data_IF_082287701616
#
_entry.id   IF_082287701616
#
_cell.length_a   1.000
_cell.length_b   1.000
_cell.length_c   1.000
_cell.angle_alpha   90.00
_cell.angle_beta   90.00
_cell.angle_gamma   90.00
#
_symmetry.space_group_name_H-M   'P 1'
#
loop_
_entity.id
_entity.type
_entity.pdbx_description
1 polymer ?
#
# COMPACT_ATOMS: atom_id res chain seq x y z
N UNK A 1 -1.89 16.86 -18.35
CA UNK A 1 -1.69 15.69 -18.71
C UNK A 1 -1.79 14.92 -20.30
N UNK A 2 -1.49 15.14 -21.27
CA UNK A 2 -1.91 14.52 -22.79
C UNK A 2 -1.41 13.27 -22.99
N UNK A 3 -2.24 12.35 -23.64
CA UNK A 3 -1.99 11.35 -24.21
C UNK A 3 -1.28 11.27 -25.50
N UNK A 4 -0.37 10.59 -25.74
CA UNK A 4 0.69 11.46 -26.85
C UNK A 4 0.81 10.10 -27.83
N UNK A 5 0.12 8.69 -27.56
CA UNK A 5 0.54 7.47 -28.31
C UNK A 5 -0.51 7.22 -29.25
N UNK A 6 -1.56 8.49 -29.43
CA UNK A 6 -2.87 8.09 -30.67
C UNK A 6 -2.60 7.77 -31.75
N UNK A 7 -1.56 7.58 -32.22
CA UNK A 7 -1.28 7.21 -33.78
C UNK A 7 0.06 6.94 -33.55
N UNK A 8 1.37 7.57 -33.37
CA UNK A 8 2.41 7.19 -32.83
C UNK A 8 2.99 8.20 -32.19
N UNK A 9 3.99 7.12 -30.77
CA UNK A 9 3.93 7.71 -29.87
C UNK A 9 5.66 8.63 -29.97
N UNK A 10 6.34 7.77 -30.83
CA UNK A 10 7.68 8.28 -31.24
C UNK A 10 7.85 9.47 -32.14
N UNK A 11 7.22 9.56 -33.24
CA UNK A 11 6.87 10.68 -33.85
C UNK A 11 5.98 11.98 -33.10
N UNK A 12 5.22 11.06 -32.33
CA UNK A 12 4.83 12.76 -31.38
C UNK A 12 6.01 13.12 -30.27
N UNK A 13 6.52 12.35 -30.03
CA UNK A 13 7.70 13.07 -29.19
C UNK A 13 8.90 13.30 -30.16
N UNK A 14 9.14 12.98 -31.14
CA UNK A 14 10.15 13.97 -32.00
C UNK A 14 9.56 15.13 -32.85
N UNK A 15 8.12 15.44 -32.91
CA UNK A 15 7.74 16.14 -33.72
C UNK A 15 6.93 17.51 -33.39
N UNK A 16 5.95 16.81 -32.41
CA UNK A 16 4.78 17.27 -31.34
C UNK A 16 5.80 17.83 -30.29
N UNK A 17 5.99 17.17 -29.52
CA UNK A 17 6.55 17.63 -28.59
C UNK A 17 7.92 18.81 -28.39
N UNK A 18 8.59 18.99 -29.49
CA UNK A 18 9.16 20.45 -29.73
C UNK A 18 8.24 21.62 -29.80
N UNK A 19 7.21 21.71 -30.69
CA UNK A 19 6.18 22.49 -30.97
C UNK A 19 5.42 22.79 -29.66
N UNK A 20 5.40 21.81 -28.92
CA UNK A 20 4.49 22.17 -27.95
C UNK A 20 5.07 22.87 -26.50
N UNK A 21 6.49 22.76 -26.96
CA UNK A 21 7.97 23.73 -25.77
C UNK A 21 7.56 24.82 -26.19
N UNK A 22 7.80 25.14 -27.68
CA UNK A 22 7.55 26.60 -28.40
C UNK A 22 6.70 27.41 -27.89
N UNK A 23 5.36 26.99 -27.77
CA UNK A 23 3.64 27.03 -27.77
C UNK A 23 3.99 27.39 -26.10
N UNK A 24 4.28 26.74 -24.73
CA UNK A 24 4.21 27.04 -23.68
C UNK A 24 5.49 28.65 -23.56
N UNK A 25 6.63 28.90 -23.76
CA UNK A 25 7.86 29.33 -23.94
C UNK A 25 6.89 31.15 -24.56
N UNK A 26 6.18 30.61 -25.45
CA UNK A 26 5.70 31.91 -26.13
C UNK A 26 4.17 32.17 -25.13
N UNK A 27 3.31 31.51 -24.59
CA UNK A 27 2.79 32.05 -23.67
C UNK A 27 3.15 32.86 -22.41
N UNK A 28 4.03 32.32 -22.06
CA UNK A 28 5.01 32.00 -20.40
C UNK A 28 5.46 34.10 -20.91
N UNK A 29 6.21 34.25 -22.35
CA UNK A 29 6.65 35.10 -22.33
C UNK A 29 5.64 36.37 -22.54
N UNK A 30 4.41 35.99 -23.30
CA UNK A 30 3.33 36.91 -23.22
C UNK A 30 2.83 36.98 -21.92
N UNK A 31 2.83 36.25 -21.27
CA UNK A 31 1.99 36.44 -19.57
C UNK A 31 3.13 37.63 -18.92
N UNK A 32 4.37 37.31 -18.54
CA UNK A 32 5.83 38.58 -18.54
C UNK A 32 5.83 39.45 -19.05
N UNK A 33 5.43 39.82 -20.00
CA UNK A 33 4.83 40.84 -21.04
C UNK A 33 3.56 41.80 -20.19
N UNK A 34 3.19 41.75 -19.26
CA UNK A 34 1.70 41.93 -18.81
C UNK A 34 0.51 41.43 -19.33
N UNK A 35 0.66 40.26 -19.90
CA UNK A 35 -0.62 39.74 -20.43
C UNK A 35 -1.35 38.51 -19.30
N UNK A 36 -2.58 38.65 -19.55
CA UNK A 36 -3.53 37.81 -18.28
C UNK A 36 -3.12 36.51 -18.81
N UNK A 37 -2.22 35.55 -17.70
CA UNK A 37 -2.21 34.56 -17.98
C UNK A 37 -1.37 33.59 -16.54
N UNK A 38 -1.36 32.39 -16.62
CA UNK A 38 -0.37 31.82 -16.23
C UNK A 38 0.77 31.35 -16.65
N UNK A 39 2.01 31.47 -16.03
CA UNK A 39 3.45 32.04 -16.24
C UNK A 39 3.54 30.27 -16.88
N UNK A 40 5.04 29.96 -17.29
CA UNK A 40 5.72 28.93 -17.78
C UNK A 40 4.60 27.55 -17.08
N UNK A 41 3.97 26.77 -17.96
CA UNK A 41 2.77 25.80 -17.40
C UNK A 41 3.62 24.58 -17.61
N UNK A 42 3.04 23.54 -16.42
CA UNK A 42 4.10 21.94 -16.25
C UNK A 42 3.17 20.92 -17.56
N UNK A 43 3.92 20.47 -18.61
CA UNK A 43 3.24 19.46 -19.63
C UNK A 43 3.47 18.11 -19.29
N UNK A 44 2.52 17.25 -19.12
CA UNK A 44 2.48 15.91 -18.53
C UNK A 44 2.51 15.36 -19.68
N UNK A 45 3.59 14.56 -20.61
CA UNK A 45 3.46 13.48 -21.76
C UNK A 45 2.97 12.17 -21.08
N UNK A 46 1.76 11.95 -21.80
CA UNK A 46 1.37 10.20 -21.31
C UNK A 46 1.41 9.51 -22.36
N UNK A 47 2.36 8.19 -22.72
CA UNK A 47 2.13 7.04 -23.46
C UNK A 47 0.92 5.90 -22.64
N UNK A 48 0.42 5.17 -23.12
CA UNK A 48 -0.75 4.55 -22.54
C UNK A 48 -1.36 3.06 -23.15
N UNK A 49 0.14 2.86 -23.86
CA UNK A 49 0.37 1.58 -24.91
C UNK A 49 1.83 1.40 -25.11
N UNK A 50 2.11 0.05 -25.42
CA UNK A 50 3.68 -0.52 -25.41
C UNK A 50 4.22 -1.26 -24.03
N UNK A 51 5.57 -1.21 -24.55
CA UNK A 51 6.70 -1.78 -23.14
C UNK A 51 6.77 -0.63 -22.32
N UNK A 52 5.91 -0.41 -21.25
CA UNK A 52 5.72 0.56 -20.19
C UNK A 52 7.20 1.27 -19.60
N UNK A 53 8.27 0.23 -19.36
CA UNK A 53 9.48 0.62 -19.79
C UNK A 53 9.95 1.62 -20.58
N UNK A 54 10.32 1.23 -21.94
CA UNK A 54 10.45 1.58 -23.27
C UNK A 54 9.55 2.83 -23.22
N UNK A 55 8.57 2.73 -23.20
CA UNK A 55 7.53 4.15 -23.36
C UNK A 55 7.94 5.54 -22.48
N UNK A 56 7.92 5.06 -21.15
CA UNK A 56 8.91 5.83 -20.46
C UNK A 56 9.82 6.41 -20.40
N UNK A 57 10.70 5.55 -20.80
CA UNK A 57 12.24 5.79 -21.30
C UNK A 57 12.50 6.98 -22.75
N UNK A 58 11.72 6.25 -23.59
CA UNK A 58 11.49 7.37 -24.97
C UNK A 58 10.57 8.74 -24.24
N UNK A 59 9.95 8.86 -23.25
CA UNK A 59 9.33 10.09 -23.03
C UNK A 59 10.41 11.35 -22.57
N UNK A 60 11.27 10.58 -21.66
CA UNK A 60 12.11 11.36 -20.36
C UNK A 60 13.14 11.54 -21.40
N UNK A 61 13.44 10.57 -22.43
CA UNK A 61 15.20 11.02 -23.36
C UNK A 61 14.67 12.15 -24.26
N UNK A 62 13.53 11.84 -24.95
CA UNK A 62 13.29 13.46 -25.87
C UNK A 62 12.31 14.38 -25.20
N UNK A 63 12.14 14.28 -23.84
CA UNK A 63 11.62 15.76 -22.88
C UNK A 63 12.97 16.24 -22.66
N UNK A 64 13.79 15.46 -22.19
CA UNK A 64 15.20 16.46 -21.73
C UNK A 64 15.79 17.15 -23.23
N UNK A 65 15.64 16.15 -24.09
CA UNK A 65 15.82 16.83 -25.38
C UNK A 65 15.13 18.29 -26.04
N UNK A 66 14.20 17.99 -25.40
CA UNK A 66 12.99 19.45 -25.82
C UNK A 66 12.87 20.76 -25.17
N UNK A 67 13.24 20.11 -23.53
CA UNK A 67 12.68 20.98 -22.30
C UNK A 67 13.72 21.06 -22.00
N UNK A 68 15.19 20.39 -21.68
CA UNK A 68 16.59 20.22 -21.28
C UNK A 68 15.90 19.83 -19.66
N UNK A 69 17.10 19.55 -18.54
CA UNK A 69 17.33 18.90 -17.16
C UNK A 69 17.97 19.78 -16.58
N UNK A 70 18.01 19.50 -15.12
CA UNK A 70 18.68 19.92 -14.19
C UNK A 70 19.08 18.91 -13.45
N UNK A 71 20.20 18.79 -12.93
CA UNK A 71 20.66 17.77 -11.92
C UNK A 71 20.17 18.37 -9.95
N UNK A 72 19.89 17.63 -9.86
CA UNK A 72 19.37 17.68 -8.45
C UNK A 72 20.45 17.62 -7.42
N UNK A 73 19.97 17.33 -6.15
CA UNK A 73 21.63 17.19 -5.03
C UNK A 73 21.63 16.29 -5.11
N UNK A 74 21.43 14.94 -5.93
CA UNK A 74 21.66 13.55 -5.63
C UNK A 74 22.27 13.38 -7.15
N UNK A 75 22.70 14.26 -7.86
CA UNK A 75 22.97 14.20 -9.30
C UNK A 75 22.21 13.29 -10.25
N UNK A 76 21.24 13.33 -9.94
CA UNK A 76 19.62 12.77 -11.02
C UNK A 76 19.19 14.22 -11.73
N UNK A 77 18.77 14.11 -13.09
CA UNK A 77 18.41 14.60 -13.89
C UNK A 77 16.79 14.63 -13.57
N UNK A 78 16.90 16.28 -13.35
CA UNK A 78 14.73 16.49 -13.42
C UNK A 78 14.41 17.24 -14.78
N UNK A 79 13.47 17.50 -14.84
CA UNK A 79 13.36 18.07 -16.65
C UNK A 79 12.48 18.89 -16.06
N UNK A 80 13.03 20.07 -17.00
CA UNK A 80 11.99 20.91 -16.74
C UNK A 80 10.68 21.88 -17.48
N UNK A 81 9.99 22.01 -16.56
CA UNK A 81 8.51 22.40 -17.22
C UNK A 81 7.72 21.09 -17.71
N UNK A 82 7.87 20.31 -17.56
CA UNK A 82 7.41 18.72 -18.31
C UNK A 82 7.43 17.78 -17.04
N UNK A 83 6.78 16.54 -17.17
CA UNK A 83 6.91 15.32 -16.64
C UNK A 83 6.71 13.78 -17.81
N UNK A 84 6.55 12.40 -16.98
CA UNK A 84 5.69 11.35 -17.81
C UNK A 84 5.19 11.20 -16.98
N UNK A 85 4.01 10.85 -17.48
CA UNK A 85 2.84 9.95 -16.57
C UNK A 85 2.44 8.64 -17.53
N UNK A 86 2.92 7.61 -16.81
CA UNK A 86 2.65 6.05 -17.73
C UNK A 86 1.46 5.16 -16.75
N UNK A 87 0.56 5.56 -17.37
CA UNK A 87 -1.20 4.96 -17.02
C UNK A 87 -1.38 3.23 -17.23
N UNK A 88 -0.56 2.88 -18.43
CA UNK A 88 -0.93 1.25 -18.91
C UNK A 88 0.13 0.36 -18.16
N UNK A 89 -0.17 -1.05 -18.17
CA UNK A 89 0.37 -2.03 -17.81
C UNK A 89 0.90 -2.05 -16.25
N UNK A 90 0.85 -0.25 -15.44
CA UNK A 90 1.42 -0.44 -14.20
C UNK A 90 0.71 -1.37 -13.21
N UNK A 91 1.75 -2.35 -12.28
CA UNK A 91 1.35 -3.13 -11.34
C UNK A 91 2.28 -2.94 -10.63
N UNK A 92 2.81 -3.60 -9.47
CA UNK A 92 4.02 -3.81 -8.50
C UNK A 92 5.30 -4.07 -9.00
N UNK A 93 5.21 -4.99 -10.00
CA UNK A 93 6.69 -5.17 -10.78
C UNK A 93 6.96 -4.29 -11.58
N UNK A 94 5.65 -3.93 -12.46
CA UNK A 94 6.17 -2.88 -13.88
C UNK A 94 6.74 -1.74 -13.15
N UNK A 95 5.72 -1.15 -12.04
CA UNK A 95 6.41 -0.08 -11.74
C UNK A 95 8.23 -0.14 -11.05
N UNK A 96 8.86 -1.17 -9.78
CA UNK A 96 10.23 -1.59 -9.97
C UNK A 96 10.77 -1.50 -11.32
N UNK A 97 10.60 -2.22 -11.97
CA UNK A 97 11.56 -2.38 -13.30
C UNK A 97 11.46 -0.62 -14.08
N UNK A 98 10.50 -0.21 -14.63
CA UNK A 98 10.57 1.55 -14.98
C UNK A 98 11.34 2.08 -13.32
N UNK A 99 11.13 2.37 -12.46
CA UNK A 99 12.32 2.94 -11.35
C UNK A 99 13.66 3.09 -11.63
N UNK A 100 13.97 1.30 -11.64
CA UNK A 100 15.62 1.00 -12.27
C UNK A 100 15.98 1.64 -13.85
N UNK A 101 14.87 1.23 -14.42
CA UNK A 101 15.36 1.76 -15.43
C UNK A 101 15.95 3.06 -15.82
N UNK A 102 15.04 3.91 -14.85
CA UNK A 102 14.96 5.68 -14.67
C UNK A 102 16.01 5.66 -14.22
N UNK A 103 16.09 5.42 -13.14
CA UNK A 103 18.19 5.79 -12.21
C UNK A 103 19.04 5.09 -13.00
N UNK A 104 18.64 4.25 -13.49
CA UNK A 104 19.82 3.67 -14.60
C UNK A 104 19.93 4.62 -15.55
N UNK A 105 19.53 5.19 -16.00
CA UNK A 105 19.49 5.98 -17.31
C UNK A 105 19.90 7.92 -16.60
N UNK A 106 20.09 7.83 -15.78
CA UNK A 106 20.58 9.03 -14.66
C UNK A 106 19.39 9.89 -14.31
N UNK A 107 17.90 9.21 -14.65
CA UNK A 107 16.67 10.40 -14.46
C UNK A 107 16.53 10.41 -13.15
N UNK A 108 15.78 11.38 -12.53
CA UNK A 108 15.12 11.50 -10.80
C UNK A 108 13.60 10.80 -10.80
N UNK A 109 13.35 10.01 -10.40
CA UNK A 109 11.90 9.37 -10.29
C UNK A 109 11.16 10.66 -10.55
N UNK A 110 11.44 11.68 -9.65
CA UNK A 110 10.89 13.27 -9.41
C UNK A 110 9.91 13.54 -10.85
N UNK A 111 10.40 13.09 -11.75
CA UNK A 111 10.38 13.29 -13.64
C UNK A 111 9.47 12.56 -14.22
N UNK A 112 8.71 11.24 -13.29
CA UNK A 112 7.32 10.00 -13.64
C UNK A 112 6.52 10.14 -12.56
N UNK A 113 5.49 10.43 -13.00
CA UNK A 113 3.87 9.85 -12.36
C UNK A 113 3.62 8.28 -12.72
N UNK A 114 2.71 8.02 -11.98
CA UNK A 114 1.89 6.51 -12.59
C UNK A 114 0.75 6.44 -12.22
N UNK A 115 -0.07 5.82 -13.13
CA UNK A 115 -1.17 6.18 -12.72
C UNK A 115 -1.87 4.43 -13.32
N UNK A 116 -2.70 3.95 -11.88
CA UNK A 116 -2.75 2.64 -11.82
C UNK A 116 -4.17 2.33 -11.49
N UNK A 117 -4.48 1.96 -12.64
CA UNK A 117 -6.34 1.17 -12.43
C UNK A 117 -6.58 -0.11 -11.66
N UNK A 118 -7.20 -0.73 -12.63
CA UNK A 118 -7.25 -2.44 -12.47
C UNK A 118 -6.67 -2.79 -11.49
N UNK A 119 -4.61 -3.08 -12.24
CA UNK A 119 -3.69 -3.28 -10.83
C UNK A 119 -3.64 -2.79 -9.85
N UNK A 120 -4.45 -1.70 -9.57
CA UNK A 120 -4.28 -1.25 -7.76
C UNK A 120 -5.92 -1.50 -7.17
N UNK A 121 -6.97 -1.28 -8.29
CA UNK A 121 -8.51 -1.60 -7.73
C UNK A 121 -9.01 -3.16 -7.94
N UNK A 122 -8.61 -3.70 -8.72
CA UNK A 122 -9.48 -5.05 -9.86
C UNK A 122 -8.57 -6.41 -9.20
N UNK A 123 -7.12 -6.16 -9.34
CA UNK A 123 -6.32 -7.27 -9.60
C UNK A 123 -5.87 -7.64 -7.97
N UNK A 124 -6.88 -7.62 -7.09
CA UNK A 124 -6.35 -8.11 -5.75
C UNK A 124 -7.64 -8.55 -4.98
N UNK A 125 -7.50 -10.01 -4.70
CA UNK A 125 -8.07 -11.38 -4.23
C UNK A 125 -8.10 -10.89 -2.52
N UNK A 126 -9.15 -11.67 -1.74
CA UNK A 126 -9.03 -11.73 -0.63
C UNK A 126 -8.16 -13.01 0.03
N UNK A 127 -7.72 -13.91 -1.14
CA UNK A 127 -6.28 -14.63 -0.82
C UNK A 127 -4.81 -13.47 -0.86
N UNK A 128 -4.68 -12.12 -1.16
CA UNK A 128 -3.71 -11.58 -1.60
C UNK A 128 -3.44 -10.82 0.07
N UNK A 129 -4.14 -10.90 0.69
CA UNK A 129 -3.59 -10.29 1.80
C UNK A 129 -4.22 -11.64 3.41
N UNK A 130 -4.49 -13.08 2.63
CA UNK A 130 -5.12 -14.03 3.54
C UNK A 130 -6.28 -13.81 4.28
N UNK A 131 -7.33 -12.83 3.85
CA UNK A 131 -8.17 -12.28 4.90
C UNK A 131 -9.14 -13.06 5.15
N UNK A 132 -9.59 -13.30 6.49
CA UNK A 132 -10.55 -14.96 6.83
C UNK A 132 -11.24 -14.46 7.90
N UNK A 133 -12.53 -15.16 8.37
CA UNK A 133 -12.80 -15.05 9.48
C UNK A 133 -13.32 -16.15 10.10
N UNK A 134 -13.25 -17.00 11.04
CA UNK A 134 -13.54 -17.94 12.04
C UNK A 134 -13.55 -17.66 13.51
N UNK A 135 -14.48 -18.59 14.04
CA UNK A 135 -15.38 -19.22 15.39
C UNK A 135 -13.54 -19.20 16.19
N UNK A 136 -13.45 -18.10 17.19
CA UNK A 136 -12.31 -18.95 18.12
C UNK A 136 -13.09 -18.87 19.50
N UNK A 137 -14.07 -18.64 19.99
CA UNK A 137 -14.77 -19.17 21.04
C UNK A 137 -16.41 -19.25 20.91
N UNK A 138 -17.17 -20.05 21.90
CA UNK A 138 -18.37 -20.13 22.03
C UNK A 138 -18.71 -20.29 23.88
N UNK A 139 -19.84 -19.57 23.85
CA UNK A 139 -20.53 -20.22 24.98
C UNK A 139 -21.64 -20.64 25.03
N UNK A 140 -21.97 -22.07 25.75
CA UNK A 140 -23.37 -22.69 25.79
C UNK A 140 -24.67 -22.01 26.64
N UNK A 141 -25.41 -21.84 25.83
CA UNK A 141 -26.26 -21.29 27.09
C UNK A 141 -26.39 -22.17 28.59
N UNK A 142 -26.36 -21.40 29.20
CA UNK A 142 -26.66 -21.87 30.91
C UNK A 142 -25.23 -22.30 31.17
N UNK A 143 -23.95 -22.33 30.50
CA UNK A 143 -22.32 -22.40 31.05
C UNK A 143 -22.47 -21.13 31.26
N UNK A 144 -21.40 -21.06 32.69
CA UNK A 144 -20.20 -19.91 32.98
C UNK A 144 -19.40 -19.29 32.33
N UNK A 145 -19.11 -20.49 31.75
CA UNK A 145 -17.23 -20.42 31.04
C UNK A 145 -17.92 -20.85 29.65
N UNK A 146 -17.52 -20.34 28.69
CA UNK A 146 -17.02 -20.88 27.30
C UNK A 146 -15.92 -21.58 26.88
N UNK A 147 -16.08 -21.88 25.98
CA UNK A 147 -14.98 -22.87 25.17
C UNK A 147 -13.98 -21.91 23.92
N UNK A 148 -12.94 -22.70 23.71
CA UNK A 148 -12.34 -22.00 22.61
C UNK A 148 -12.09 -22.88 21.39
N UNK A 149 -12.38 -22.43 20.21
CA UNK A 149 -12.67 -23.23 18.95
C UNK A 149 -11.26 -22.92 18.17
N UNK A 150 -11.16 -24.00 17.54
CA UNK A 150 -9.75 -23.83 16.58
C UNK A 150 -10.05 -24.53 15.58
N UNK A 151 -10.30 -24.61 14.20
CA UNK A 151 -10.29 -24.66 12.89
C UNK A 151 -8.50 -25.17 12.36
N UNK A 152 -8.33 -26.36 12.41
CA UNK A 152 -7.76 -26.94 12.02
C UNK A 152 -7.70 -27.94 10.63
N UNK A 153 -6.86 -27.03 9.42
CA UNK A 153 -7.09 -28.05 8.41
C UNK A 153 -6.44 -29.06 7.86
N UNK A 154 -6.48 -30.21 8.09
CA UNK A 154 -5.88 -31.25 8.46
C UNK A 154 -4.93 -32.04 7.07
N UNK A 155 -6.24 -31.61 5.89
CA UNK A 155 -6.02 -32.09 4.47
C UNK A 155 -5.62 -31.87 3.51
N UNK A 156 -5.26 -30.51 3.55
CA UNK A 156 -4.45 -29.03 2.87
C UNK A 156 -2.84 -29.68 2.87
N UNK A 157 -2.04 -29.75 1.65
CA UNK A 157 -0.94 -29.42 1.35
C UNK A 157 -0.61 -27.95 1.65
N UNK A 158 0.66 -27.81 2.92
CA UNK A 158 0.85 -26.34 3.34
C UNK A 158 0.32 -26.63 4.65
N UNK A 159 -0.81 -27.71 5.26
CA UNK A 159 -1.72 -27.68 6.02
C UNK A 159 -0.83 -26.68 7.79
N UNK A 160 0.28 -26.63 7.83
CA UNK A 160 1.27 -26.32 9.07
C UNK A 160 0.61 -24.92 9.79
N UNK A 161 0.63 -23.91 8.76
CA UNK A 161 0.30 -22.82 8.67
C UNK A 161 -1.53 -22.68 8.74
N UNK A 162 -2.42 -23.24 8.23
CA UNK A 162 -3.81 -23.29 8.06
C UNK A 162 -4.78 -23.38 9.24
N UNK A 163 -4.57 -22.56 10.02
CA UNK A 163 -5.11 -22.78 11.34
C UNK A 163 -5.39 -21.44 11.49
N UNK A 164 -7.01 -21.28 12.61
CA UNK A 164 -7.60 -20.13 12.79
C UNK A 164 -6.79 -20.13 14.61
N UNK A 165 -6.26 -18.25 15.09
CA UNK A 165 -6.29 -18.78 16.54
C UNK A 165 -7.61 -18.79 17.40
N UNK A 166 -7.17 -19.39 18.09
CA UNK A 166 -7.84 -19.99 19.11
C UNK A 166 -8.59 -19.19 20.11
N UNK A 167 -9.62 -18.84 20.84
CA UNK A 167 -9.83 -18.11 22.03
C UNK A 167 -10.64 -16.61 21.77
N UNK A 168 -10.45 -16.00 23.03
CA UNK A 168 -10.69 -14.29 22.81
C UNK A 168 -9.26 -13.92 22.58
N UNK A 169 -9.31 -13.18 21.42
CA UNK A 169 -8.34 -12.42 21.32
C UNK A 169 -8.34 -10.51 21.90
N UNK A 170 -7.02 -10.02 21.98
CA UNK A 170 -6.43 -8.98 21.85
C UNK A 170 -5.14 -8.77 21.13
N UNK A 171 -5.03 -7.16 21.04
CA UNK A 171 -3.69 -6.86 20.25
C UNK A 171 -3.39 -5.88 21.03
N UNK A 172 -2.01 -5.72 21.09
CA UNK A 172 -0.83 -5.18 21.89
C UNK A 172 0.17 -4.72 21.15
N UNK A 173 0.65 -2.98 21.33
CA UNK A 173 1.99 -3.04 20.84
C UNK A 173 2.99 -3.00 21.51
N UNK A 174 3.88 -3.40 21.25
CA UNK A 174 5.12 -4.20 21.87
C UNK A 174 6.61 -3.50 20.91
N UNK A 175 7.32 -2.74 21.56
CA UNK A 175 8.28 -2.04 21.01
C UNK A 175 8.32 -1.86 18.90
N UNK A 176 7.05 -1.26 19.00
CA UNK A 176 6.60 -0.49 17.78
C UNK A 176 5.63 -1.66 16.71
N UNK A 177 5.66 -2.64 17.65
CA UNK A 177 4.96 -3.52 16.27
C UNK A 177 3.53 -4.28 17.51
N UNK A 178 2.73 -4.61 16.35
CA UNK A 178 1.38 -5.31 17.01
C UNK A 178 1.50 -7.17 17.52
N UNK A 179 1.28 -7.48 18.46
CA UNK A 179 0.97 -8.89 19.27
C UNK A 179 0.18 -9.00 19.75
N UNK A 180 -0.70 -9.96 19.01
CA UNK A 180 -1.75 -10.79 19.16
C UNK A 180 -1.76 -11.56 20.71
N UNK A 181 -2.62 -11.69 21.57
CA UNK A 181 -2.53 -12.47 23.05
C UNK A 181 -4.01 -12.86 22.82
N UNK A 182 -3.98 -13.97 23.92
CA UNK A 182 -4.83 -14.78 24.14
C UNK A 182 -5.39 -14.00 25.50
N UNK A 183 -6.86 -14.19 25.70
CA UNK A 183 -7.67 -13.29 26.77
C UNK A 183 -8.67 -14.42 27.61
N UNK A 184 -8.34 -14.77 28.69
CA UNK A 184 -8.73 -16.18 29.42
C UNK A 184 -10.17 -15.67 30.16
N UNK A 185 -11.14 -16.83 29.31
CA UNK A 185 -12.78 -15.78 29.63
C UNK A 185 -12.96 -16.21 31.59
N UNK A 186 -13.17 -15.68 32.15
CA UNK A 186 -13.46 -15.34 33.37
C UNK A 186 -15.10 -15.38 33.79
N UNK A 187 -15.62 -15.88 32.84
CA UNK A 187 -17.12 -15.99 33.23
C UNK A 187 -18.15 -14.37 33.65
N UNK A 188 -17.22 -13.63 33.70
CA UNK A 188 -18.00 -12.72 33.91
C UNK A 188 -18.53 -11.81 32.36
N UNK A 189 -18.77 -12.02 31.37
CA UNK A 189 -19.17 -11.77 30.39
C UNK A 189 -17.82 -11.80 29.20
N UNK A 190 -18.07 -11.54 27.57
CA UNK A 190 -17.34 -11.06 26.75
C UNK A 190 -16.41 -10.08 27.40
N UNK A 191 -14.57 -10.20 27.44
CA UNK A 191 -13.80 -9.83 28.01
C UNK A 191 -13.49 -8.59 27.27
N UNK A 192 -14.22 -7.34 27.38
CA UNK A 192 -13.88 -6.23 27.11
C UNK A 192 -12.20 -5.91 28.07
N UNK A 193 -11.09 -6.18 27.30
CA UNK A 193 -9.89 -5.42 27.55
C UNK A 193 -9.50 -3.84 27.83
N UNK A 194 -9.67 -3.77 29.24
CA UNK A 194 -9.32 -2.30 29.43
C UNK A 194 -8.92 -1.74 28.24
N UNK A 195 -9.56 -0.57 27.56
CA UNK A 195 -9.26 0.04 26.32
C UNK A 195 -7.99 0.88 26.31
N UNK A 196 -7.40 0.55 27.33
CA UNK A 196 -5.87 1.42 27.46
C UNK A 196 -4.75 0.50 27.11
N UNK A 197 -4.89 -0.92 26.72
CA UNK A 197 -3.36 -1.74 26.01
C UNK A 197 -4.37 -2.24 24.95
N UNK A 198 -5.14 -2.33 24.77
CA UNK A 198 -5.92 -2.84 23.25
C UNK A 198 -6.00 -2.13 21.94
N UNK A 199 -5.22 -2.61 21.31
CA UNK A 199 -5.35 -2.19 19.81
C UNK A 199 -6.74 -2.24 19.22
N UNK A 200 -7.58 -2.96 19.75
CA UNK A 200 -8.99 -3.57 18.59
C UNK A 200 -9.81 -2.33 20.18
N UNK A 201 -11.16 -1.78 18.96
CA UNK A 201 -12.08 -0.89 19.33
C UNK A 201 -13.13 -1.69 19.44
N UNK A 202 -14.40 -0.97 20.26
CA UNK A 202 -15.19 -1.47 19.96
C UNK A 202 -16.00 -0.35 19.32
N UNK A 203 -16.46 -0.78 17.65
CA UNK A 203 -17.01 0.19 16.57
C UNK A 203 -18.77 -0.30 16.43
N UNK A 204 -18.94 -1.10 17.32
CA UNK A 204 -20.63 -1.66 16.80
C UNK A 204 -20.61 -2.70 18.53
N UNK A 205 -22.01 -2.47 18.92
CA UNK A 205 -22.23 -2.70 20.23
C UNK A 205 -23.71 -2.85 20.24
N UNK A 206 -24.40 -4.05 19.34
CA UNK A 206 -25.72 -4.51 19.57
C UNK A 206 -26.65 -3.09 19.08
N UNK A 207 -26.08 -2.27 17.96
CA UNK A 207 -26.14 -1.18 17.13
C UNK A 207 -24.77 0.15 17.15
N UNK A 208 -25.26 1.19 16.36
CA UNK A 208 -24.01 2.08 16.23
C UNK A 208 -24.00 2.72 17.87
N UNK A 209 -22.83 2.60 17.55
CA UNK A 209 -22.11 3.84 19.09
C UNK A 209 -22.64 5.24 19.03
N UNK A 210 -23.16 5.46 20.27
CA UNK A 210 -23.39 6.91 20.76
C UNK A 210 -22.76 8.16 19.87
N UNK A 211 -21.46 7.94 19.88
CA UNK A 211 -20.32 8.36 18.97
C UNK A 211 -19.57 7.65 18.29
N UNK A 212 -19.26 8.49 17.18
CA UNK A 212 -18.75 8.04 16.01
C UNK A 212 -17.10 7.58 16.11
N UNK A 213 -17.13 6.31 16.16
CA UNK A 213 -15.78 5.76 16.54
C UNK A 213 -14.68 6.22 15.32
N UNK A 214 -14.99 6.25 14.36
CA UNK A 214 -14.26 6.51 12.86
C UNK A 214 -13.59 8.15 13.09
N UNK A 215 -12.20 8.12 13.02
CA UNK A 215 -11.46 9.01 12.73
C UNK A 215 -11.66 9.90 11.33
N UNK A 216 -11.63 10.75 10.99
CA UNK A 216 -11.37 11.60 9.66
C UNK A 216 -10.52 11.24 8.65
N UNK A 217 -10.40 11.77 7.24
CA UNK A 217 -9.46 10.77 6.54
C UNK A 217 -8.10 11.48 6.91
N UNK A 218 -7.71 12.42 7.05
CA UNK A 218 -6.58 13.16 7.75
C UNK A 218 -5.90 12.87 8.76
N UNK A 219 -6.85 12.27 9.83
CA UNK A 219 -6.52 11.47 10.74
C UNK A 219 -5.72 10.23 10.60
N UNK A 220 -6.63 9.39 9.31
CA UNK A 220 -5.97 8.52 9.47
C UNK A 220 -4.65 8.18 8.32
N UNK A 221 -4.52 9.29 7.14
CA UNK A 221 -3.45 9.53 6.60
C UNK A 221 -2.53 10.06 7.26
N UNK A 222 -2.75 10.87 8.50
CA UNK A 222 -1.54 11.22 9.35
C UNK A 222 -0.75 10.51 10.22
N UNK A 223 -1.56 9.38 11.11
CA UNK A 223 -1.65 7.94 11.51
C UNK A 223 -0.63 7.31 10.26
N UNK A 224 -1.21 6.82 9.39
CA UNK A 224 -0.32 5.88 8.08
C UNK A 224 1.04 6.19 8.06
N UNK A 225 1.23 7.78 7.98
CA UNK A 225 2.30 8.13 7.57
C UNK A 225 3.66 8.34 8.55
N UNK A 226 3.02 8.40 10.03
CA UNK A 226 3.93 8.07 10.86
C UNK A 226 3.97 6.74 11.25
N UNK A 227 3.10 6.02 11.16
CA UNK A 227 3.05 4.43 11.98
C UNK A 227 4.36 3.93 10.60
N UNK A 228 3.95 4.10 9.43
CA UNK A 228 4.69 3.26 8.42
C UNK A 228 6.04 3.49 8.38
N UNK A 229 6.80 4.65 9.01
CA UNK A 229 8.37 5.00 9.31
C UNK A 229 8.84 4.01 10.31
N UNK A 230 7.92 4.00 11.40
CA UNK A 230 8.50 2.94 12.64
C UNK A 230 8.40 1.65 12.58
N UNK A 231 7.43 1.11 11.57
CA UNK A 231 7.53 -0.41 11.42
C UNK A 231 8.82 -0.87 11.11
N UNK A 232 9.48 -1.86 12.29
CA UNK A 232 10.63 -2.67 11.81
C UNK A 232 10.30 -3.90 10.79
N UNK A 233 10.88 -3.90 9.96
CA UNK A 233 11.26 -4.87 8.86
C UNK A 233 10.21 -6.27 9.61
N UNK A 234 9.76 -7.08 9.61
CA UNK A 234 8.91 -8.00 10.08
C UNK A 234 10.04 -9.76 9.71
N UNK A 235 11.16 -9.46 9.46
CA UNK A 235 11.48 -10.62 8.66
C UNK A 235 12.00 -11.30 10.58
N UNK A 236 11.54 -12.79 10.49
CA UNK A 236 11.70 -13.47 11.89
C UNK A 236 11.24 -13.49 12.73
N UNK A 237 10.08 -12.51 12.96
CA UNK A 237 9.13 -12.37 14.28
C UNK A 237 8.20 -12.42 13.99
N UNK A 238 7.22 -13.33 15.29
CA UNK A 238 6.25 -13.97 15.49
C UNK A 238 5.15 -12.67 15.82
N UNK A 239 4.38 -12.25 14.96
CA UNK A 239 3.13 -11.33 16.03
C UNK A 239 2.28 -11.77 16.93
N UNK A 240 2.52 -13.66 17.43
CA UNK A 240 1.66 -13.95 18.39
C UNK A 240 2.75 -13.96 19.51
N UNK A 241 2.02 -13.75 20.66
CA UNK A 241 2.72 -13.77 22.08
C UNK A 241 2.65 -15.14 22.56
N UNK A 242 4.28 -15.82 23.39
CA UNK A 242 3.98 -16.73 24.14
C UNK A 242 3.11 -17.55 24.45
N UNK A 243 2.25 -16.53 25.25
CA UNK A 243 1.22 -17.49 25.81
C UNK A 243 -0.14 -17.93 24.76
N UNK A 244 -0.03 -17.42 24.13
CA UNK A 244 -1.37 -17.71 22.64
C UNK A 244 -0.38 -18.39 22.04
N UNK A 245 0.97 -19.31 21.54
CA UNK A 245 1.36 -20.38 21.01
C UNK A 245 1.41 -21.48 21.97
N UNK A 246 2.03 -20.89 23.27
CA UNK A 246 1.24 -22.24 24.03
C UNK A 246 0.14 -22.90 24.07
N UNK A 247 -1.48 -21.90 23.90
CA UNK A 247 -2.91 -22.35 23.59
C UNK A 247 -2.72 -23.15 22.60
N UNK A 248 -2.17 -22.40 21.30
CA UNK A 248 -2.04 -23.45 20.21
C UNK A 248 -1.47 -24.72 20.23
N UNK A 249 -0.47 -24.68 20.74
CA UNK A 249 0.09 -26.22 21.00
C UNK A 249 -0.24 -26.74 22.03
N UNK A 250 -1.54 -26.46 22.66
CA UNK A 250 -2.06 -27.26 24.00
C UNK A 250 -3.03 -27.89 22.75
N UNK A 251 -4.23 -27.10 22.16
CA UNK A 251 -4.94 -27.53 21.25
C UNK A 251 -4.65 -28.02 20.27
N UNK A 252 -3.58 -28.11 19.31
CA UNK A 252 -3.48 -28.44 18.29
C UNK A 252 -1.53 -29.30 18.43
N UNK A 253 -0.45 -30.18 19.00
CA UNK A 253 0.73 -30.09 18.66
C UNK A 253 1.05 -30.04 17.76
N UNK A 254 0.04 -30.72 16.44
CA UNK A 254 0.79 -30.61 14.75
C UNK A 254 0.68 -29.20 14.58
N UNK A 255 0.34 -28.20 14.78
CA UNK A 255 0.56 -26.62 14.43
C UNK A 255 1.55 -25.87 15.48
N UNK A 256 1.92 -26.19 16.66
CA UNK A 256 2.55 -26.03 17.39
C UNK A 256 4.25 -25.21 16.58
N UNK A 257 4.51 -25.96 15.39
CA UNK A 257 5.93 -25.65 15.13
C UNK A 257 5.47 -24.22 13.70
N UNK A 258 3.92 -24.83 13.24
CA UNK A 258 3.38 -23.26 12.38
C UNK A 258 3.15 -21.90 13.41
N UNK A 259 2.54 -21.99 14.12
CA UNK A 259 2.96 -21.17 15.36
C UNK A 259 4.01 -20.25 15.71
N UNK A 260 4.86 -20.78 15.46
CA UNK A 260 6.23 -20.72 15.84
C UNK A 260 7.43 -20.01 14.57
N UNK A 261 6.36 -20.32 13.58
CA UNK A 261 7.29 -19.99 12.36
C UNK A 261 6.43 -18.68 11.88
N UNK A 262 5.17 -18.53 12.31
CA UNK A 262 4.61 -17.51 11.62
C UNK A 262 5.17 -16.01 12.17
N UNK A 263 6.05 -15.54 10.67
CA UNK A 263 6.90 -14.04 10.57
C UNK A 263 5.70 -12.53 10.27
#
# INVERSE_FOLDING_TARGET
ACVMDSYDYYSALENVLPEVKKSMEARAAAAEAGGAGPGMGHFVIRPDSGDPVEAVMAGLVKAEQAFGSELNKKGFKVLKGCSVIQGDGINIHTLERIVDAVVAKGFSVQSVAFGMGGGLLQKVQRETMAFASALGHVRYAGEDRGRDVMLACAHVPHAADAFSLPGILQVRREAGRCVVYSVPDDGAGAPLVEAAENELRVVYDCGPLKQSPWDDFDTVRARVEAEWRQLAPLKNVSPLSSQLKERIAEMSPEHAKGAASKA
#
